data_IF_957807652914
#
_entry.id   IF_957807652914
#
_cell.length_a   1.000
_cell.length_b   1.000
_cell.length_c   1.000
_cell.angle_alpha   90.00
_cell.angle_beta   90.00
_cell.angle_gamma   90.00
#
_symmetry.space_group_name_H-M   'P 1'
#
loop_
_entity.id
_entity.type
_entity.pdbx_description
1 polymer ?
#
# COMPACT_ATOMS: atom_id res chain seq x y z
N UNK A 1 26.34 -33.31 1.41
CA UNK A 1 26.71 -32.98 2.66
C UNK A 1 27.16 -31.31 2.49
N UNK A 2 26.91 -30.46 2.52
CA UNK A 2 27.67 -29.27 2.34
C UNK A 2 26.89 -28.11 2.00
N UNK A 3 25.60 -28.09 2.16
CA UNK A 3 24.50 -26.87 1.49
C UNK A 3 23.82 -26.07 2.71
N UNK A 4 23.59 -26.69 3.81
CA UNK A 4 23.14 -26.08 5.18
C UNK A 4 23.58 -25.08 5.83
N UNK A 5 23.91 -24.03 5.25
CA UNK A 5 24.16 -22.72 6.58
C UNK A 5 24.14 -21.49 5.62
N UNK A 6 22.80 -20.95 5.09
CA UNK A 6 23.04 -19.60 5.37
C UNK A 6 21.52 -18.91 5.23
N UNK A 7 21.02 -19.31 7.05
CA UNK A 7 20.12 -18.47 7.28
C UNK A 7 20.35 -18.70 8.57
N UNK A 8 20.40 -17.06 9.28
CA UNK A 8 20.41 -16.80 10.52
C UNK A 8 19.25 -17.07 11.51
N UNK A 9 19.72 -18.29 12.89
CA UNK A 9 18.29 -18.38 13.74
C UNK A 9 17.33 -17.67 13.66
N UNK A 10 17.72 -16.46 13.56
CA UNK A 10 17.00 -14.74 14.36
C UNK A 10 15.63 -15.02 13.18
N UNK A 11 15.50 -15.83 12.19
CA UNK A 11 13.84 -15.71 11.60
C UNK A 11 13.52 -16.46 12.07
N UNK A 12 13.45 -17.54 12.75
CA UNK A 12 12.65 -18.82 13.05
C UNK A 12 12.12 -18.62 14.97
N UNK A 13 12.70 -17.74 15.73
CA UNK A 13 12.47 -17.71 17.01
C UNK A 13 11.03 -16.07 16.84
N UNK A 14 10.69 -15.60 15.76
CA UNK A 14 9.88 -14.57 15.41
C UNK A 14 8.82 -15.35 14.83
N UNK A 15 8.76 -16.38 14.03
CA UNK A 15 7.77 -16.99 13.78
C UNK A 15 7.07 -18.26 14.67
N UNK A 16 7.61 -18.60 15.76
CA UNK A 16 7.59 -19.46 16.80
C UNK A 16 6.70 -18.75 18.28
N UNK A 17 6.56 -17.42 17.88
CA UNK A 17 5.92 -16.77 19.10
C UNK A 17 4.59 -16.41 18.41
N UNK A 18 4.25 -16.58 17.60
CA UNK A 18 2.94 -16.91 17.49
C UNK A 18 2.07 -17.64 17.88
N UNK A 19 2.39 -17.78 19.70
CA UNK A 19 0.82 -18.55 20.09
C UNK A 19 -0.48 -17.92 19.51
N UNK A 20 -0.61 -19.06 19.03
CA UNK A 20 -1.81 -19.05 18.16
C UNK A 20 -3.12 -18.86 19.58
N UNK A 21 -3.30 -17.81 20.85
CA UNK A 21 -3.85 -17.81 21.85
C UNK A 21 -5.48 -18.65 21.76
N UNK A 22 -5.58 -20.16 21.67
CA UNK A 22 -6.82 -20.68 21.62
C UNK A 22 -7.50 -20.15 22.54
N UNK A 23 -8.48 -19.48 22.19
CA UNK A 23 -9.54 -18.75 22.82
C UNK A 23 -10.92 -20.03 23.84
N UNK A 24 -10.27 -21.02 23.32
CA UNK A 24 -11.34 -22.15 23.48
C UNK A 24 -10.85 -22.66 24.83
N UNK A 25 -9.10 -22.49 25.20
CA UNK A 25 -8.89 -23.01 26.44
C UNK A 25 -9.69 -22.59 27.94
N UNK A 26 -10.36 -21.51 27.71
CA UNK A 26 -10.50 -20.07 29.14
C UNK A 26 -11.90 -19.96 29.50
N UNK A 27 -13.06 -20.73 28.06
CA UNK A 27 -13.69 -20.17 28.33
C UNK A 27 -14.36 -18.84 27.87
N UNK A 28 -13.59 -17.97 27.32
CA UNK A 28 -14.44 -16.81 26.85
C UNK A 28 -14.54 -16.55 25.76
N UNK A 29 -16.29 -16.08 25.72
CA UNK A 29 -16.86 -16.46 24.62
C UNK A 29 -16.24 -14.36 23.81
N UNK A 30 -15.67 -15.15 22.81
CA UNK A 30 -15.81 -13.71 21.26
C UNK A 30 -17.26 -13.36 21.16
N UNK A 31 -17.08 -12.23 21.36
CA UNK A 31 -18.68 -11.01 20.77
C UNK A 31 -18.86 -11.11 19.56
N UNK A 32 -19.97 -10.84 19.53
CA UNK A 32 -20.07 -9.62 18.22
C UNK A 32 -19.47 -8.48 17.81
N UNK A 33 -18.71 -8.49 16.46
CA UNK A 33 -18.06 -6.85 16.28
C UNK A 33 -18.80 -5.58 16.50
N UNK A 34 -19.89 -5.73 16.08
CA UNK A 34 -21.12 -4.31 16.72
C UNK A 34 -21.29 -4.09 17.88
N UNK A 35 -21.61 -5.04 18.52
CA UNK A 35 -21.73 -5.04 20.01
C UNK A 35 -20.40 -4.38 20.55
N UNK A 36 -19.31 -5.45 20.36
CA UNK A 36 -18.29 -5.06 20.80
C UNK A 36 -17.79 -3.35 20.81
N UNK A 37 -18.00 -2.92 20.00
CA UNK A 37 -17.80 -1.19 19.52
C UNK A 37 -18.86 -0.51 20.52
N UNK A 38 -19.68 -1.20 20.46
CA UNK A 38 -20.80 -0.24 21.28
C UNK A 38 -20.34 -0.06 22.63
N UNK A 39 -20.14 -1.14 22.91
CA UNK A 39 -19.24 -1.54 24.56
C UNK A 39 -18.14 -0.57 25.01
N UNK A 40 -16.84 -0.89 23.84
CA UNK A 40 -15.82 0.13 24.21
C UNK A 40 -16.72 1.81 24.23
N UNK A 41 -17.05 1.72 23.06
CA UNK A 41 -17.70 3.57 23.04
C UNK A 41 -18.22 3.68 24.91
N UNK A 42 -19.40 3.12 24.62
CA UNK A 42 -19.89 2.99 26.11
C UNK A 42 -19.00 3.26 27.19
N UNK A 43 -18.09 2.31 27.72
CA UNK A 43 -17.07 1.99 28.68
C UNK A 43 -16.14 3.56 28.13
N UNK A 44 -15.74 3.74 27.89
CA UNK A 44 -14.71 4.98 27.35
C UNK A 44 -15.22 6.10 27.66
N UNK A 45 -17.05 6.23 27.70
CA UNK A 45 -17.94 7.53 27.92
C UNK A 45 -17.42 7.48 29.69
N UNK A 46 -18.06 6.38 30.35
CA UNK A 46 -17.86 6.11 31.57
C UNK A 46 -16.88 6.15 32.14
N UNK A 47 -15.38 5.92 31.48
CA UNK A 47 -13.79 6.12 32.11
C UNK A 47 -13.79 7.73 32.12
N UNK A 48 -14.37 8.26 31.63
CA UNK A 48 -14.10 9.89 31.89
C UNK A 48 -14.15 10.81 30.10
N UNK A 49 -14.06 10.01 29.44
CA UNK A 49 -13.35 10.77 28.20
C UNK A 49 -14.53 11.29 27.54
N UNK A 50 -13.98 12.74 27.05
CA UNK A 50 -14.96 13.47 26.50
C UNK A 50 -15.42 13.41 25.15
N UNK A 51 -14.84 12.34 24.34
CA UNK A 51 -14.97 12.13 23.40
C UNK A 51 -14.42 11.14 22.94
N UNK A 52 -15.31 9.63 22.32
CA UNK A 52 -14.15 8.48 22.26
C UNK A 52 -14.48 7.91 20.47
N UNK A 53 -13.61 7.92 20.03
CA UNK A 53 -13.54 6.84 18.82
C UNK A 53 -12.59 5.63 19.03
N UNK A 54 -13.39 4.43 18.01
CA UNK A 54 -13.13 3.29 17.42
C UNK A 54 -12.66 3.29 16.18
N UNK A 55 -11.65 2.85 16.08
CA UNK A 55 -11.12 1.77 14.49
C UNK A 55 -10.94 0.54 14.35
N UNK A 56 -11.89 0.20 13.60
CA UNK A 56 -11.36 -1.38 13.30
C UNK A 56 -10.93 -1.83 12.19
N UNK A 57 -10.62 -2.53 11.87
CA UNK A 57 -9.80 -3.09 10.76
C UNK A 57 -9.75 -4.77 10.52
N UNK A 58 -10.24 -5.56 9.93
CA UNK A 58 -10.40 -6.69 9.41
C UNK A 58 -10.01 -7.09 8.67
N UNK A 59 -9.81 -8.30 7.95
CA UNK A 59 -9.20 -9.02 6.73
C UNK A 59 -9.13 -10.66 6.41
N UNK A 60 -9.46 -11.17 5.46
CA UNK A 60 -8.90 -12.20 5.21
C UNK A 60 -8.02 -12.38 3.82
N UNK A 61 -6.79 -13.28 4.44
CA UNK A 61 -6.01 -13.15 2.22
C UNK A 61 -6.23 -14.95 2.90
N UNK A 62 -6.05 -15.18 1.42
CA UNK A 62 -5.48 -16.76 0.52
C UNK A 62 -4.09 -16.55 -0.03
N UNK A 63 -3.04 -17.01 -0.02
CA UNK A 63 -2.09 -17.40 -0.49
C UNK A 63 -1.65 -19.06 -1.39
N UNK A 64 -1.56 -18.96 -2.46
CA UNK A 64 -0.90 -20.31 -2.72
C UNK A 64 0.27 -20.01 -3.16
N UNK A 65 1.62 -20.57 -3.18
CA UNK A 65 2.89 -20.95 -4.10
C UNK A 65 2.95 -21.75 -4.38
N UNK A 66 2.86 -22.01 -6.53
CA UNK A 66 3.13 -23.34 -7.02
C UNK A 66 4.77 -23.04 -6.91
N UNK A 67 5.19 -24.62 -7.09
CA UNK A 67 7.09 -24.89 -7.36
C UNK A 67 6.96 -26.04 -8.15
N UNK A 68 7.70 -26.26 -9.33
CA UNK A 68 7.76 -27.66 -9.83
C UNK A 68 6.70 -28.49 -10.03
N UNK A 69 5.36 -28.05 -10.00
CA UNK A 69 4.14 -28.26 -10.89
C UNK A 69 3.31 -28.64 -9.44
N UNK A 70 3.85 -27.89 -8.39
CA UNK A 70 3.39 -28.68 -7.33
C UNK A 70 2.64 -27.68 -6.32
N UNK A 71 1.61 -27.28 -5.60
CA UNK A 71 1.33 -26.41 -4.34
C UNK A 71 2.61 -27.00 -3.33
N UNK A 72 3.48 -25.62 -3.49
CA UNK A 72 4.84 -25.70 -2.06
C UNK A 72 4.54 -24.95 -1.08
N UNK A 73 3.42 -24.18 -0.95
CA UNK A 73 3.06 -23.17 0.52
C UNK A 73 1.30 -22.88 -0.04
N UNK A 74 0.61 -22.35 1.12
CA UNK A 74 -1.00 -22.60 1.31
C UNK A 74 -1.13 -21.70 2.10
N UNK A 75 -1.59 -20.72 2.00
CA UNK A 75 -1.86 -19.81 3.29
C UNK A 75 -3.83 -19.16 3.29
N UNK A 76 -3.93 -19.85 4.19
CA UNK A 76 -5.55 -18.31 4.18
C UNK A 76 -5.60 -17.82 6.16
N UNK A 77 -5.31 -16.73 6.03
CA UNK A 77 -5.29 -15.81 7.50
C UNK A 77 -6.21 -15.10 6.86
N UNK A 78 -6.83 -14.83 8.45
CA UNK A 78 -7.93 -13.82 8.78
C UNK A 78 -6.97 -12.91 9.74
N UNK A 79 -7.04 -11.93 9.97
CA UNK A 79 -6.66 -10.59 10.85
C UNK A 79 -7.74 -9.88 11.20
N UNK A 80 -7.30 -9.46 12.50
CA UNK A 80 -8.69 -8.48 12.96
C UNK A 80 -8.27 -7.30 13.93
N UNK A 81 -8.21 -6.64 14.21
CA UNK A 81 -8.20 -5.49 15.61
C UNK A 81 -9.16 -4.29 15.60
N UNK A 82 -8.81 -3.60 17.18
CA UNK A 82 -9.48 -2.25 16.82
C UNK A 82 -8.37 -1.71 17.91
N UNK A 83 -8.53 -0.34 16.79
CA UNK A 83 -7.71 0.66 18.12
C UNK A 83 -8.94 1.70 18.81
N UNK A 84 -8.47 2.11 19.35
CA UNK A 84 -9.55 2.97 20.86
C UNK A 84 -8.74 4.20 21.14
N UNK A 85 -9.35 5.10 20.42
CA UNK A 85 -8.86 6.39 20.59
C UNK A 85 -9.50 7.54 21.67
N UNK A 86 -9.36 8.39 22.28
CA UNK A 86 -10.43 9.23 23.06
C UNK A 86 -10.02 10.74 23.73
N UNK A 87 -10.34 11.54 23.69
CA UNK A 87 -10.28 12.95 24.08
C UNK A 87 -10.09 13.27 25.94
N UNK A 88 -9.18 12.94 26.88
CA UNK A 88 -9.05 13.01 28.48
C UNK A 88 -8.44 14.18 29.14
N UNK A 89 -8.82 14.94 29.78
CA UNK A 89 -8.23 16.06 30.33
C UNK A 89 -7.80 16.62 29.68
N UNK A 90 -7.97 17.06 27.89
CA UNK A 90 -6.86 17.86 27.02
C UNK A 90 -6.28 17.15 26.11
N UNK A 91 -6.09 15.60 26.48
CA UNK A 91 -4.97 14.92 25.97
C UNK A 91 -6.15 13.31 25.23
N UNK A 92 -5.20 13.07 24.28
CA UNK A 92 -5.12 12.35 23.38
C UNK A 92 -5.06 10.97 23.43
N UNK A 93 -5.52 9.60 24.36
CA UNK A 93 -5.11 8.16 24.67
C UNK A 93 -5.34 7.73 23.60
N UNK A 94 -4.30 6.57 23.45
CA UNK A 94 -4.52 5.75 22.56
C UNK A 94 -4.15 4.36 22.65
N UNK A 95 -4.79 2.95 22.40
CA UNK A 95 -4.74 1.67 22.73
C UNK A 95 -5.36 0.87 21.76
N UNK A 96 -4.76 -0.23 21.33
CA UNK A 96 -5.46 -1.30 20.63
C UNK A 96 -5.65 -2.78 21.34
N UNK A 97 -6.48 -3.37 20.44
CA UNK A 97 -6.11 -4.96 21.05
C UNK A 97 -6.76 -5.94 19.82
N UNK A 98 -6.37 -7.34 19.76
CA UNK A 98 -6.92 -8.21 18.29
C UNK A 98 -7.66 -8.68 18.85
N UNK A 99 -8.82 -9.02 20.09
CA UNK A 99 -9.30 -9.67 21.47
C UNK A 99 -10.67 -9.11 21.15
N UNK A 100 -11.64 -9.50 20.87
CA UNK A 100 -12.69 -8.70 20.89
C UNK A 100 -13.74 -9.72 21.84
N UNK A 101 -13.34 -9.45 23.08
CA UNK A 101 -13.64 -10.37 24.49
C UNK A 101 -14.24 -9.55 25.51
N UNK A 102 -15.08 -9.48 26.28
CA UNK A 102 -15.83 -8.27 27.54
C UNK A 102 -14.11 -8.35 28.25
N UNK A 103 -13.47 -8.94 28.60
CA UNK A 103 -12.33 -8.62 29.01
C UNK A 103 -10.90 -7.59 28.61
N UNK A 104 -11.45 -7.82 27.41
CA UNK A 104 -10.52 -6.45 26.60
C UNK A 104 -11.09 -5.61 26.71
N UNK A 105 -12.30 -4.95 26.82
CA UNK A 105 -13.18 -3.79 26.64
C UNK A 105 -12.48 -2.63 27.41
N UNK A 106 -12.47 -3.06 29.09
CA UNK A 106 -11.86 -2.61 30.09
C UNK A 106 -10.36 -2.54 30.09
N UNK A 107 -9.45 -3.09 29.57
CA UNK A 107 -8.28 -3.36 29.46
C UNK A 107 -7.61 -2.04 28.43
N UNK A 108 -8.30 -2.24 26.96
CA UNK A 108 -8.44 -1.49 26.21
C UNK A 108 -8.72 0.21 26.59
N UNK A 109 -9.83 0.67 27.39
CA UNK A 109 -10.36 1.85 27.22
C UNK A 109 -8.94 2.61 28.50
N UNK A 110 -8.69 1.74 29.55
CA UNK A 110 -7.74 1.90 30.53
C UNK A 110 -6.56 2.26 30.55
N UNK A 111 -6.29 1.53 29.55
CA UNK A 111 -4.76 1.25 28.68
C UNK A 111 -4.62 2.54 27.93
N UNK A 112 -5.62 3.29 27.22
CA UNK A 112 -5.53 4.06 26.19
C UNK A 112 -5.67 5.59 27.48
N UNK A 113 -6.19 5.10 28.38
CA UNK A 113 -6.35 6.53 29.68
C UNK A 113 -5.12 6.49 30.44
N UNK A 114 -4.40 5.50 30.70
CA UNK A 114 -2.96 5.61 31.29
C UNK A 114 -2.17 6.40 30.13
N UNK A 115 -2.38 5.67 29.13
CA UNK A 115 -1.58 6.61 27.72
C UNK A 115 -1.66 7.70 27.53
N UNK A 116 -2.83 8.61 27.78
CA UNK A 116 -2.95 10.09 27.40
C UNK A 116 -2.41 10.63 28.79
N UNK A 117 -2.10 9.98 30.03
CA UNK A 117 -1.30 10.63 31.02
C UNK A 117 0.06 11.12 30.73
N UNK A 118 0.85 10.32 29.92
CA UNK A 118 1.91 10.40 29.55
C UNK A 118 2.40 11.45 28.01
N UNK A 119 1.05 12.31 27.46
CA UNK A 119 1.26 12.76 26.39
C UNK A 119 1.14 14.17 27.10
N UNK A 120 1.36 15.18 25.70
CA UNK A 120 1.00 16.54 26.15
C UNK A 120 -0.22 16.76 25.47
N UNK A 121 -0.96 17.79 26.89
CA UNK A 121 -1.89 18.71 26.33
C UNK A 121 -1.98 18.50 24.75
N UNK A 122 -1.07 19.72 24.21
CA UNK A 122 -0.76 20.35 22.52
C UNK A 122 -1.22 19.07 22.04
N UNK A 123 -0.83 17.73 22.00
CA UNK A 123 -0.87 16.56 21.29
C UNK A 123 -2.63 16.39 21.11
N UNK A 124 -3.65 17.26 21.85
CA UNK A 124 -4.92 16.60 21.82
C UNK A 124 -5.63 16.92 20.09
N UNK A 125 -5.95 15.77 19.81
CA UNK A 125 -6.89 15.88 18.45
C UNK A 125 -8.63 16.28 18.68
N UNK A 126 -8.80 16.70 18.55
CA UNK A 126 -10.61 16.51 18.14
C UNK A 126 -10.70 16.06 17.48
N UNK A 127 -11.47 14.89 17.47
CA UNK A 127 -12.34 13.62 16.66
C UNK A 127 -13.17 14.10 15.60
N UNK A 128 -13.38 14.01 14.12
CA UNK A 128 -13.92 14.26 13.32
C UNK A 128 -15.38 13.70 13.26
N UNK A 129 -16.25 14.67 13.38
CA UNK A 129 -18.07 13.87 13.38
C UNK A 129 -18.64 13.76 12.13
N UNK A 130 -18.02 13.76 11.49
CA UNK A 130 -18.22 13.25 9.97
C UNK A 130 -18.69 13.93 8.99
N UNK A 131 -19.75 13.80 7.90
CA UNK A 131 -20.01 14.25 6.93
C UNK A 131 -21.42 13.46 6.13
N UNK A 132 -22.44 14.77 5.93
CA UNK A 132 -23.61 14.51 5.92
C UNK A 132 -23.80 13.14 4.49
N UNK A 133 -22.85 13.26 3.28
CA UNK A 133 -22.92 12.12 2.72
C UNK A 133 -21.09 11.89 2.37
N UNK A 134 -21.29 10.61 2.39
CA UNK A 134 -19.97 10.01 1.72
C UNK A 134 -20.28 9.74 0.32
N UNK A 135 -18.96 9.81 -0.19
CA UNK A 135 -18.96 8.69 -2.14
C UNK A 135 -19.37 7.79 -1.80
N UNK A 136 -20.50 6.99 -2.98
CA UNK A 136 -20.68 5.98 -2.98
C UNK A 136 -19.84 5.09 -3.48
N UNK A 137 -18.95 4.48 -3.47
CA UNK A 137 -18.00 3.34 -3.66
C UNK A 137 -18.45 1.96 -3.83
N UNK A 138 -18.29 1.11 -5.15
CA UNK A 138 -18.37 -0.67 -4.74
C UNK A 138 -17.18 -0.93 -4.77
N UNK A 139 -16.62 -2.07 -3.40
CA UNK A 139 -15.49 -2.11 -2.95
C UNK A 139 -15.27 -3.70 -3.03
N UNK A 140 -16.15 -4.24 -3.20
CA UNK A 140 -16.06 -5.66 -3.34
C UNK A 140 -16.85 -6.09 -4.43
N UNK A 141 -15.73 -6.73 -4.92
CA UNK A 141 -16.12 -7.65 -6.32
C UNK A 141 -16.46 -9.18 -5.62
N UNK A 142 -18.06 -9.15 -5.83
CA UNK A 142 -18.70 -10.76 -4.85
C UNK A 142 -18.20 -11.93 -5.82
N UNK A 143 -17.93 -11.85 -7.06
CA UNK A 143 -17.46 -13.10 -7.66
C UNK A 143 -16.19 -13.16 -7.42
N UNK A 144 -15.14 -12.60 -7.27
CA UNK A 144 -13.73 -12.75 -6.52
C UNK A 144 -14.07 -13.75 -5.24
N UNK A 145 -15.31 -13.31 -4.33
CA UNK A 145 -15.52 -13.81 -3.07
C UNK A 145 -16.07 -15.29 -2.75
N UNK A 146 -16.56 -15.73 -4.20
CA UNK A 146 -17.12 -16.92 -4.63
C UNK A 146 -15.86 -17.92 -5.45
N UNK A 147 -14.91 -17.21 -5.57
CA UNK A 147 -13.80 -17.72 -6.43
C UNK A 147 -13.52 -19.24 -5.57
N UNK A 148 -13.63 -20.44 -5.94
CA UNK A 148 -12.84 -21.73 -5.29
C UNK A 148 -11.57 -21.83 -4.98
N UNK A 149 -11.51 -22.12 -4.26
CA UNK A 149 -9.86 -22.61 -4.49
C UNK A 149 -8.85 -23.23 -4.94
N UNK A 150 -9.76 -24.56 -5.63
CA UNK A 150 -8.90 -24.99 -7.16
C UNK A 150 -9.16 -24.19 -7.94
N UNK A 151 -10.07 -23.47 -8.25
CA UNK A 151 -9.89 -22.46 -9.69
C UNK A 151 -8.64 -21.57 -9.38
N UNK A 152 -7.98 -21.07 -7.88
CA UNK A 152 -6.81 -20.27 -8.06
C UNK A 152 -5.45 -21.10 -7.78
N UNK A 153 -6.04 -22.27 -7.50
CA UNK A 153 -4.75 -23.46 -7.66
C UNK A 153 -4.44 -23.64 -9.11
N UNK A 154 -5.21 -23.85 -9.65
CA UNK A 154 -5.29 -24.12 -11.22
C UNK A 154 -4.88 -23.10 -11.85
N UNK A 155 -5.35 -21.65 -12.16
CA UNK A 155 -4.73 -20.93 -12.57
C UNK A 155 -3.43 -20.44 -12.07
N UNK A 156 -2.75 -20.46 -11.14
CA UNK A 156 -1.55 -20.01 -10.89
C UNK A 156 -0.59 -21.08 -11.21
N UNK A 157 -0.92 -22.75 -11.26
CA UNK A 157 -0.34 -23.45 -11.79
C UNK A 157 -0.34 -23.84 -13.56
N UNK A 158 -1.02 -23.04 -14.10
CA UNK A 158 -0.74 -22.26 -15.67
C UNK A 158 -0.38 -21.28 -15.71
N UNK A 159 -0.11 -20.41 -15.04
CA UNK A 159 0.56 -19.37 -14.83
C UNK A 159 2.30 -19.64 -14.94
N UNK A 160 2.67 -20.83 -14.05
CA UNK A 160 3.84 -21.53 -13.84
C UNK A 160 3.99 -22.03 -15.34
N UNK A 161 3.33 -22.91 -15.69
CA UNK A 161 3.90 -23.83 -16.84
C UNK A 161 3.92 -23.04 -17.90
N UNK A 162 3.18 -21.58 -18.16
CA UNK A 162 3.75 -20.64 -19.29
C UNK A 162 4.55 -20.10 -19.04
N UNK A 163 4.90 -19.65 -17.80
CA UNK A 163 6.18 -18.97 -17.64
C UNK A 163 7.70 -19.68 -17.86
N UNK A 164 7.60 -21.25 -17.42
CA UNK A 164 8.46 -22.09 -18.02
C UNK A 164 8.69 -22.72 -19.67
N UNK A 165 6.95 -22.20 -20.08
CA UNK A 165 7.47 -22.42 -21.64
C UNK A 165 7.69 -21.39 -22.55
N UNK A 166 7.61 -20.16 -21.74
CA UNK A 166 7.73 -18.59 -22.05
C UNK A 166 8.66 -18.02 -22.92
N UNK A 167 10.01 -18.54 -22.92
CA UNK A 167 10.91 -18.28 -23.67
C UNK A 167 12.20 -19.61 -23.19
N UNK A 168 13.16 -20.01 -24.26
CA UNK A 168 14.16 -21.08 -24.01
C UNK A 168 14.51 -21.14 -23.31
N UNK A 169 15.25 -19.75 -22.81
CA UNK A 169 16.55 -19.40 -21.85
C UNK A 169 16.00 -19.98 -20.99
N UNK A 170 14.54 -19.91 -20.34
CA UNK A 170 13.94 -19.67 -18.88
C UNK A 170 14.10 -21.26 -18.04
N UNK A 171 15.05 -21.43 -17.11
CA UNK A 171 15.38 -22.91 -16.16
C UNK A 171 14.86 -23.31 -15.44
N UNK A 172 13.91 -21.80 -15.36
CA UNK A 172 13.43 -22.79 -13.43
C UNK A 172 12.57 -21.44 -13.60
N UNK A 173 11.34 -21.19 -12.33
CA UNK A 173 10.93 -20.16 -11.63
C UNK A 173 11.79 -20.28 -10.14
N UNK A 174 11.58 -18.68 -9.85
CA UNK A 174 12.02 -18.21 -8.18
C UNK A 174 10.86 -18.40 -7.82
N UNK A 175 9.68 -18.10 -8.21
CA UNK A 175 8.86 -17.67 -7.32
C UNK A 175 7.51 -17.47 -8.46
N UNK A 176 6.21 -18.45 -7.92
CA UNK A 176 5.17 -18.33 -8.60
C UNK A 176 3.82 -18.13 -7.56
N UNK A 177 3.66 -17.19 -7.22
CA UNK A 177 2.08 -16.92 -6.33
C UNK A 177 0.57 -16.39 -6.61
N UNK A 178 -0.56 -16.60 -6.28
CA UNK A 178 -1.92 -16.05 -6.70
C UNK A 178 -2.08 -16.07 -5.32
N UNK A 179 -2.73 -14.65 -4.93
CA UNK A 179 -3.37 -14.32 -3.75
C UNK A 179 -4.69 -13.74 -4.04
N UNK A 180 -5.39 -13.91 -3.10
CA UNK A 180 -6.80 -12.87 -2.67
C UNK A 180 -6.73 -12.66 -1.24
N UNK A 181 -7.53 -11.33 -1.26
CA UNK A 181 -7.23 -10.34 0.21
C UNK A 181 -8.88 -9.34 -0.26
N UNK A 182 -9.38 -9.61 1.07
CA UNK A 182 -10.49 -8.91 1.53
C UNK A 182 -10.13 -7.94 2.90
N UNK A 183 -9.81 -7.25 2.78
CA UNK A 183 -9.91 -5.78 4.16
C UNK A 183 -11.21 -5.11 4.25
N UNK A 184 -11.76 -4.56 5.62
CA UNK A 184 -12.83 -4.01 5.86
C UNK A 184 -11.88 -2.96 7.19
N UNK A 185 -12.80 -1.86 6.73
CA UNK A 185 -12.30 -0.78 7.88
C UNK A 185 -13.64 -0.24 8.31
N UNK A 186 -14.06 0.09 10.02
CA UNK A 186 -15.22 0.17 10.54
C UNK A 186 -14.55 1.42 11.29
N UNK A 187 -15.30 2.98 11.68
CA UNK A 187 -15.24 4.22 12.00
C UNK A 187 -16.09 4.68 12.80
N UNK A 188 -15.94 4.43 14.31
CA UNK A 188 -17.59 4.89 14.77
C UNK A 188 -16.82 5.71 15.96
N UNK A 189 -17.49 6.78 16.36
CA UNK A 189 -17.28 7.93 17.74
C UNK A 189 -18.22 8.30 18.10
N UNK A 190 -18.12 9.04 18.96
CA UNK A 190 -18.88 9.41 19.71
C UNK A 190 -19.74 10.79 20.16
N UNK A 191 -18.91 11.54 18.30
CA UNK A 191 -19.22 12.63 17.55
C UNK A 191 -20.37 12.74 16.41
N UNK A 192 -20.46 11.17 16.16
CA UNK A 192 -21.26 11.06 15.16
C UNK A 192 -20.76 10.47 14.04
N UNK A 193 -19.96 9.85 13.99
CA UNK A 193 -19.17 9.20 12.74
C UNK A 193 -19.57 8.09 13.29
N UNK A 194 -19.97 7.68 11.88
CA UNK A 194 -20.15 5.47 11.72
C UNK A 194 -20.15 5.34 10.42
N UNK A 195 -19.23 5.37 9.69
CA UNK A 195 -18.53 5.02 8.50
C UNK A 195 -17.89 3.54 8.45
N UNK A 196 -18.42 2.44 7.40
CA UNK A 196 -17.62 1.37 7.06
C UNK A 196 -17.50 1.02 5.56
N UNK A 197 -16.05 0.77 5.06
CA UNK A 197 -16.37 0.07 4.10
C UNK A 197 -15.15 -1.24 3.60
N UNK A 198 -15.62 -1.91 2.54
CA UNK A 198 -14.85 -3.33 2.37
C UNK A 198 -14.32 -2.92 1.22
N UNK A 199 -12.99 -4.08 0.88
CA UNK A 199 -12.74 -4.01 -0.38
C UNK A 199 -11.55 -5.00 -1.18
N UNK A 200 -11.78 -5.99 -1.77
CA UNK A 200 -11.47 -7.30 -2.09
C UNK A 200 -10.42 -6.87 -3.12
N UNK A 201 -9.37 -7.62 -3.18
CA UNK A 201 -8.44 -7.84 -4.54
C UNK A 201 -7.51 -9.34 -5.01
N UNK A 202 -7.99 -9.43 -6.24
CA UNK A 202 -6.87 -10.97 -6.60
C UNK A 202 -5.46 -10.12 -6.98
N UNK A 203 -4.30 -10.80 -6.42
CA UNK A 203 -3.42 -10.47 -6.61
C UNK A 203 -2.10 -11.83 -7.62
N UNK A 204 -1.21 -11.17 -8.49
CA UNK A 204 -0.49 -12.42 -9.06
C UNK A 204 1.47 -12.08 -9.07
N UNK A 205 2.17 -13.16 -9.19
CA UNK A 205 3.06 -12.58 -8.58
C UNK A 205 3.88 -13.59 -9.76
N UNK A 206 4.94 -13.27 -10.39
CA UNK A 206 5.46 -14.84 -10.93
C UNK A 206 6.84 -14.11 -11.41
N UNK A 207 8.36 -14.63 -11.27
CA UNK A 207 9.79 -14.68 -11.18
C UNK A 207 10.43 -15.94 -11.71
N UNK A 208 10.78 -15.55 -12.84
CA UNK A 208 11.26 -16.39 -14.22
C UNK A 208 12.72 -16.19 -13.74
N UNK A 209 13.44 -17.46 -13.94
CA UNK A 209 15.18 -17.14 -14.10
C UNK A 209 15.50 -18.15 -15.63
N UNK A 210 16.28 -17.44 -16.28
CA UNK A 210 16.91 -17.51 -17.37
C UNK A 210 18.44 -17.55 -17.36
N UNK A 211 18.79 -18.55 -18.38
CA UNK A 211 20.34 -18.86 -18.00
C UNK A 211 20.75 -19.28 -19.84
N UNK A 212 22.15 -18.18 -20.11
CA UNK A 212 22.44 -18.71 -21.29
C UNK A 212 23.59 -18.34 -21.49
N UNK A 213 24.78 -19.53 -22.10
CA UNK A 213 26.35 -18.75 -21.70
C UNK A 213 26.94 -18.65 -20.73
N UNK A 214 26.58 -19.39 -19.37
CA UNK A 214 27.02 -19.07 -18.24
C UNK A 214 26.06 -18.12 -17.22
N UNK A 215 25.78 -17.13 -18.18
CA UNK A 215 25.00 -15.96 -17.55
C UNK A 215 23.62 -16.45 -16.78
N UNK A 216 23.07 -15.65 -15.92
CA UNK A 216 21.82 -15.96 -15.09
C UNK A 216 21.22 -14.61 -14.81
N UNK A 217 19.79 -14.63 -15.73
CA UNK A 217 19.37 -13.45 -15.15
C UNK A 217 17.54 -13.93 -14.16
N UNK A 218 16.97 -12.30 -14.01
CA UNK A 218 15.86 -13.06 -13.29
C UNK A 218 14.80 -11.55 -14.37
N UNK A 219 13.72 -12.14 -14.18
CA UNK A 219 12.40 -11.32 -14.94
C UNK A 219 11.33 -11.46 -14.03
N UNK A 220 10.45 -10.63 -13.86
CA UNK A 220 9.10 -10.75 -12.99
C UNK A 220 7.96 -9.89 -13.62
N UNK A 221 6.98 -10.57 -13.55
CA UNK A 221 5.41 -9.77 -13.32
C UNK A 221 4.83 -9.86 -12.42
N UNK A 222 4.09 -8.89 -12.22
CA UNK A 222 3.35 -8.53 -10.93
C UNK A 222 1.49 -8.06 -11.45
N UNK A 223 0.65 -9.14 -11.39
CA UNK A 223 -0.75 -8.27 -11.21
C UNK A 223 -1.54 -8.14 -10.91
N UNK A 224 -2.50 -7.35 -10.85
CA UNK A 224 -3.36 -7.05 -9.84
C UNK A 224 -4.84 -6.60 -10.07
N UNK A 225 -5.64 -6.90 -9.59
CA UNK A 225 -7.51 -6.32 -10.06
C UNK A 225 -8.05 -7.00 -9.24
N UNK A 226 -9.47 -6.33 -9.15
CA UNK A 226 -10.43 -6.76 -8.71
C UNK A 226 -11.20 -7.43 -9.10
N UNK A 227 -11.60 -7.44 -10.53
CA UNK A 227 -12.35 -8.38 -11.66
C UNK A 227 -11.50 -9.55 -11.82
N UNK A 228 -11.62 -10.92 -11.39
CA UNK A 228 -11.01 -12.08 -11.59
C UNK A 228 -11.27 -12.25 -13.25
N UNK A 229 -12.11 -11.44 -14.19
CA UNK A 229 -12.08 -12.03 -15.85
C UNK A 229 -11.18 -11.14 -16.16
N UNK A 230 -10.62 -9.83 -15.70
CA UNK A 230 -8.82 -9.37 -16.03
C UNK A 230 -7.98 -10.10 -15.76
N UNK A 231 -7.48 -11.42 -15.09
CA UNK A 231 -6.84 -11.78 -14.92
C UNK A 231 -6.13 -12.86 -16.08
N UNK A 232 -5.19 -12.69 -17.04
CA UNK A 232 -4.75 -14.10 -17.54
C UNK A 232 -3.33 -15.07 -17.48
N UNK A 233 -3.74 -15.90 -16.74
CA UNK A 233 -2.33 -16.55 -16.18
C UNK A 233 -1.47 -17.07 -17.15
N UNK A 234 -1.36 -17.22 -18.35
CA UNK A 234 -1.04 -17.60 -19.01
C UNK A 234 -0.05 -16.41 -19.84
N UNK A 235 -0.70 -15.35 -20.36
CA UNK A 235 0.15 -14.23 -20.32
C UNK A 235 0.63 -13.42 -19.43
N UNK A 236 0.26 -13.45 -17.57
CA UNK A 236 0.72 -13.50 -16.47
C UNK A 236 2.63 -14.31 -16.56
N UNK A 237 2.84 -15.08 -16.84
CA UNK A 237 3.69 -15.94 -16.64
C UNK A 237 4.37 -16.11 -18.09
N UNK A 238 3.89 -15.83 -19.36
CA UNK A 238 4.42 -15.57 -20.89
C UNK A 238 5.71 -14.41 -20.16
N UNK A 239 5.20 -12.98 -19.68
CA UNK A 239 5.60 -11.59 -19.41
C UNK A 239 7.26 -11.75 -18.84
N UNK A 240 6.76 -12.47 -17.19
CA UNK A 240 7.95 -12.88 -16.94
C UNK A 240 9.19 -13.32 -17.51
N UNK A 241 8.36 -14.34 -17.83
CA UNK A 241 9.96 -15.01 -18.49
C UNK A 241 10.47 -14.17 -20.42
N UNK A 242 9.60 -13.70 -20.63
CA UNK A 242 10.37 -12.56 -21.93
C UNK A 242 11.18 -11.63 -20.63
N UNK A 243 10.74 -10.59 -19.82
CA UNK A 243 11.56 -9.93 -19.31
C UNK A 243 12.78 -11.39 -18.75
N UNK A 244 13.05 -11.71 -18.23
CA UNK A 244 14.01 -12.88 -17.57
C UNK A 244 14.80 -13.14 -18.63
N UNK A 245 14.41 -13.90 -19.85
CA UNK A 245 15.46 -13.50 -21.34
C UNK A 245 15.76 -12.31 -21.97
N UNK A 246 15.35 -11.49 -21.83
CA UNK A 246 15.70 -9.87 -22.27
C UNK A 246 16.85 -9.18 -21.33
N UNK A 247 17.07 -9.62 -20.31
CA UNK A 247 18.03 -9.31 -19.40
C UNK A 247 19.52 -10.10 -19.63
N UNK A 248 19.16 -10.89 -20.56
CA UNK A 248 20.65 -11.92 -21.25
C UNK A 248 21.18 -10.97 -22.24
N UNK A 249 22.87 -11.53 -22.35
CA UNK A 249 23.33 -10.61 -23.25
C UNK A 249 23.41 -8.65 -22.46
N UNK A 250 22.87 -8.12 -21.83
CA UNK A 250 22.57 -6.78 -20.87
C UNK A 250 24.17 -6.36 -20.64
N UNK A 251 24.92 -5.38 -21.18
CA UNK A 251 25.70 -4.64 -20.93
C UNK A 251 25.73 -3.24 -20.36
N UNK A 252 26.67 -3.01 -19.28
CA UNK A 252 26.89 -1.78 -19.10
C UNK A 252 26.89 -0.31 -19.80
N UNK A 253 26.39 0.62 -20.05
CA UNK A 253 26.72 1.94 -20.57
C UNK A 253 27.81 2.44 -19.57
N UNK A 254 28.94 3.67 -20.59
CA UNK A 254 29.83 4.22 -20.00
C UNK A 254 28.47 5.40 -18.93
N UNK A 255 29.80 5.60 -17.95
CA UNK A 255 29.52 6.78 -17.18
C UNK A 255 29.10 8.30 -18.37
N UNK A 256 28.30 8.72 -17.80
CA UNK A 256 27.83 9.44 -18.38
C UNK A 256 26.65 10.65 -17.99
N UNK A 257 26.16 11.79 -18.97
CA UNK A 257 24.89 12.52 -18.84
C UNK A 257 24.11 12.04 -20.12
N UNK A 258 22.69 11.64 -19.70
CA UNK A 258 22.24 11.16 -20.70
C UNK A 258 21.04 11.72 -20.64
N UNK A 259 20.02 11.51 -21.58
CA UNK A 259 18.46 12.11 -21.52
C UNK A 259 17.70 10.27 -21.26
N UNK A 260 16.74 10.65 -19.85
CA UNK A 260 16.46 9.28 -19.60
C UNK A 260 14.79 9.64 -19.49
N UNK A 261 14.51 8.42 -20.25
CA UNK A 261 12.93 7.97 -20.87
C UNK A 261 12.48 7.57 -19.49
N UNK A 262 11.55 7.88 -18.63
CA UNK A 262 11.11 6.51 -17.79
C UNK A 262 9.95 6.59 -18.17
N UNK A 263 9.36 4.83 -18.22
CA UNK A 263 8.20 4.08 -18.22
C UNK A 263 7.45 4.28 -17.28
N UNK A 264 6.08 4.22 -17.49
CA UNK A 264 4.95 4.34 -16.10
C UNK A 264 5.59 3.99 -14.47
N UNK A 265 5.63 2.27 -14.78
CA UNK A 265 6.24 1.80 -13.74
C UNK A 265 7.76 2.14 -12.99
N UNK A 266 8.52 2.83 -13.41
CA UNK A 266 9.76 3.50 -13.52
C UNK A 266 9.48 4.96 -12.53
N UNK A 267 8.51 5.69 -13.24
CA UNK A 267 7.82 6.54 -12.49
C UNK A 267 6.95 6.72 -11.38
N UNK A 268 5.91 5.45 -11.50
CA UNK A 268 5.62 5.34 -9.88
C UNK A 268 6.19 4.67 -8.83
N UNK A 269 7.75 4.10 -9.22
CA UNK A 269 8.58 4.05 -7.95
C UNK A 269 9.16 5.14 -7.82
N UNK A 270 9.73 6.32 -8.23
CA UNK A 270 10.33 7.34 -8.79
C UNK A 270 9.03 8.36 -7.50
N UNK A 271 8.06 8.51 -8.01
CA UNK A 271 6.69 9.37 -6.89
C UNK A 271 6.64 8.86 -5.92
N UNK A 272 6.65 6.93 -5.35
CA UNK A 272 6.48 6.80 -4.32
C UNK A 272 7.63 6.96 -3.32
N UNK A 273 8.75 6.98 -3.77
CA UNK A 273 9.69 6.96 -3.11
C UNK A 273 10.03 8.81 -2.24
N UNK A 274 9.41 9.51 -3.35
CA UNK A 274 9.62 10.62 -3.34
C UNK A 274 8.50 11.26 -2.29
N UNK A 275 7.48 10.54 -2.39
CA UNK A 275 5.86 10.78 -1.53
C UNK A 275 6.09 11.54 -0.32
N UNK A 276 7.06 12.04 0.41
CA UNK A 276 7.11 12.45 1.46
C UNK A 276 7.10 13.67 1.24
N UNK A 277 7.67 14.40 -0.03
CA UNK A 277 7.88 15.91 -0.39
C UNK A 277 6.64 16.23 -0.23
N UNK A 278 5.16 15.44 -0.74
CA UNK A 278 3.91 16.15 -0.69
C UNK A 278 3.17 15.91 0.51
N UNK A 279 3.95 15.22 1.68
CA UNK A 279 3.17 15.45 3.08
C UNK A 279 3.64 16.07 3.73
N UNK A 280 1.88 16.57 4.46
CA UNK A 280 1.92 18.42 5.28
C UNK A 280 3.21 18.25 6.52
N UNK A 281 2.88 16.75 6.99
CA UNK A 281 4.22 16.93 8.71
C UNK A 281 5.52 16.94 8.00
N UNK A 282 5.92 16.37 6.69
CA UNK A 282 7.44 16.80 6.45
C UNK A 282 7.27 18.05 6.21
N UNK A 283 6.65 18.79 5.75
CA UNK A 283 6.79 20.63 5.22
C UNK A 283 6.41 21.18 6.28
N UNK A 284 5.71 20.66 7.30
CA UNK A 284 5.47 21.83 8.54
C UNK A 284 7.36 21.61 9.42
N UNK A 285 7.63 20.09 9.47
CA UNK A 285 8.83 19.86 10.34
C UNK A 285 10.77 20.38 9.70
N UNK A 286 10.03 21.12 8.50
CA UNK A 286 11.15 21.37 7.33
C UNK A 286 11.91 20.01 6.91
N UNK A 287 11.38 19.23 6.45
CA UNK A 287 11.51 17.80 5.28
C UNK A 287 11.12 17.73 4.38
N UNK A 288 10.60 18.53 4.30
CA UNK A 288 10.26 18.76 2.49
C UNK A 288 11.03 19.45 1.40
N UNK A 289 11.67 19.24 0.93
CA UNK A 289 12.05 20.44 -0.56
C UNK A 289 11.07 21.29 -1.11
N UNK A 290 9.71 21.01 -0.32
CA UNK A 290 8.24 21.96 -1.13
C UNK A 290 8.19 22.65 -0.21
N UNK A 291 8.83 22.56 1.43
CA UNK A 291 8.35 23.60 1.86
C UNK A 291 8.13 24.96 2.18
N UNK A 292 6.74 25.42 2.07
CA UNK A 292 6.60 27.24 1.84
C UNK A 292 6.28 27.09 0.14
N UNK A 293 6.87 26.09 -0.65
CA UNK A 293 5.91 26.07 -2.10
C UNK A 293 4.74 26.31 -2.71
N UNK A 294 3.88 26.55 -1.91
CA UNK A 294 2.46 26.09 -2.54
C UNK A 294 2.26 27.69 -3.18
N UNK A 295 1.50 27.30 -4.80
CA UNK A 295 0.95 28.11 -5.64
C UNK A 295 2.37 28.39 -6.27
N UNK A 296 3.87 28.35 -6.26
CA UNK A 296 5.28 28.18 -6.86
C UNK A 296 5.11 27.05 -8.09
N UNK A 297 5.72 27.41 -9.36
CA UNK A 297 6.01 26.56 -10.21
C UNK A 297 7.41 25.57 -9.94
N UNK A 298 7.13 24.55 -9.58
CA UNK A 298 7.99 23.14 -9.72
C UNK A 298 8.05 22.46 -10.44
N UNK A 299 7.81 22.47 -11.61
CA UNK A 299 7.50 21.33 -12.36
C UNK A 299 7.04 22.42 -14.17
N UNK A 300 7.58 21.63 -14.89
CA UNK A 300 7.08 21.63 -16.54
C UNK A 300 5.84 21.98 -16.46
N UNK A 301 4.82 22.76 -17.27
CA UNK A 301 3.64 23.24 -17.66
C UNK A 301 2.32 22.24 -17.98
N UNK A 302 3.67 20.86 -18.70
CA UNK A 302 2.85 19.77 -18.83
C UNK A 302 2.68 18.99 -17.69
N UNK A 303 2.71 19.47 -16.42
CA UNK A 303 3.16 18.12 -15.74
C UNK A 303 1.86 18.63 -14.75
N UNK A 304 0.89 17.32 -14.60
CA UNK A 304 -0.18 17.57 -13.44
C UNK A 304 -0.36 16.49 -12.47
N UNK A 305 -0.11 16.58 -11.72
CA UNK A 305 -0.35 14.98 -10.79
C UNK A 305 -1.64 15.30 -9.75
N UNK A 306 -2.21 14.17 -9.78
CA UNK A 306 -3.48 13.93 -9.18
C UNK A 306 -3.74 12.77 -7.85
N UNK A 307 -4.19 13.30 -6.99
CA UNK A 307 -4.42 11.97 -5.64
C UNK A 307 -5.80 11.95 -5.76
N UNK A 308 -6.10 10.72 -6.01
CA UNK A 308 -7.64 10.55 -6.32
C UNK A 308 -8.41 9.41 -5.11
N UNK A 309 -8.57 9.72 -4.57
CA UNK A 309 -9.09 8.27 -3.25
C UNK A 309 -10.44 7.60 -4.22
N UNK A 310 -11.13 8.53 -4.98
CA UNK A 310 -12.42 7.80 -5.50
C UNK A 310 -11.99 7.53 -7.00
N UNK A 311 -11.04 7.23 -7.47
CA UNK A 311 -10.29 6.01 -8.95
C UNK A 311 -10.98 5.48 -8.80
N UNK A 312 -12.36 4.59 -9.85
CA UNK A 312 -12.62 3.59 -9.71
C UNK A 312 -11.56 2.21 -10.27
N UNK A 313 -11.43 0.74 -9.75
CA UNK A 313 -10.62 -0.28 -9.75
C UNK A 313 -9.12 0.25 -9.08
N UNK A 314 -8.87 1.31 -8.52
CA UNK A 314 -7.76 1.74 -7.74
C UNK A 314 -7.27 1.20 -6.44
N UNK A 315 -6.53 1.14 -6.61
CA UNK A 315 -5.67 0.20 -5.49
C UNK A 315 -6.06 0.85 -4.10
N UNK A 316 -5.76 1.94 -4.39
CA UNK A 316 -6.29 3.32 -2.86
C UNK A 316 -7.13 3.88 -2.82
N UNK A 317 -8.16 3.36 -4.03
CA UNK A 317 -9.76 4.13 -3.70
C UNK A 317 -10.35 3.77 -2.01
N UNK A 318 -11.23 4.54 -1.84
CA UNK A 318 -11.73 4.69 -0.75
C UNK A 318 -12.95 5.99 -0.39
N UNK A 319 -13.95 5.90 0.06
CA UNK A 319 -15.05 6.67 0.35
C UNK A 319 -14.60 7.74 1.42
N UNK A 320 -14.01 7.30 2.05
CA UNK A 320 -13.19 7.70 3.56
C UNK A 320 -11.85 7.63 4.16
N UNK A 321 -11.12 8.52 4.48
CA UNK A 321 -9.92 8.38 5.17
C UNK A 321 -9.96 7.13 6.47
N UNK A 322 -8.77 7.04 7.26
CA UNK A 322 -8.87 6.21 8.23
C UNK A 322 -9.29 7.44 9.28
N UNK A 323 -9.25 8.37 9.30
CA UNK A 323 -9.68 9.94 9.96
C UNK A 323 -11.49 9.91 9.77
N UNK A 324 -12.35 9.14 9.07
CA UNK A 324 -13.60 9.58 8.54
C UNK A 324 -13.83 10.85 7.91
N UNK A 325 -12.67 11.22 7.49
CA UNK A 325 -12.63 12.82 5.96
C UNK A 325 -13.23 12.01 4.93
N UNK A 326 -13.71 12.69 3.92
CA UNK A 326 -14.62 11.76 2.84
C UNK A 326 -13.25 11.69 1.73
N UNK A 327 -12.70 11.20 0.87
CA UNK A 327 -12.19 10.77 0.07
C UNK A 327 -12.14 11.92 -1.43
N UNK A 328 -11.40 12.48 -1.62
CA UNK A 328 -11.59 13.30 -2.94
C UNK A 328 -10.39 13.27 -3.97
N UNK A 329 -10.91 13.49 -5.04
CA UNK A 329 -10.07 13.90 -6.08
C UNK A 329 -9.29 14.97 -6.22
N UNK A 330 -8.63 15.60 -6.04
CA UNK A 330 -7.46 16.83 -5.99
C UNK A 330 -6.18 16.80 -7.02
N UNK A 331 -5.77 17.83 -7.33
CA UNK A 331 -4.46 17.82 -7.88
C UNK A 331 -3.39 18.28 -6.79
N UNK A 332 -2.50 17.65 -7.19
CA UNK A 332 -0.98 18.25 -6.09
C UNK A 332 -0.47 19.43 -6.61
N UNK A 333 -0.15 18.86 -8.16
CA UNK A 333 0.52 19.70 -8.87
C UNK A 333 -0.66 19.99 -10.60
N UNK A 334 -0.79 21.17 -10.53
CA UNK A 334 -1.12 21.04 -11.54
C UNK A 334 -1.02 22.56 -12.31
N UNK A 335 -0.61 22.10 -13.56
CA UNK A 335 0.19 22.07 -14.95
C UNK A 335 1.28 23.14 -14.31
N UNK A 336 2.01 22.32 -13.64
CA UNK A 336 3.63 22.52 -12.87
C UNK A 336 3.53 23.32 -11.65
N UNK A 337 2.42 23.92 -11.13
CA UNK A 337 2.53 24.44 -10.06
C UNK A 337 1.88 23.49 -8.70
N UNK A 338 2.55 23.49 -7.54
CA UNK A 338 2.30 23.40 -6.68
C UNK A 338 1.04 23.65 -6.01
N UNK A 339 0.06 23.02 -5.85
CA UNK A 339 -1.35 23.52 -5.40
C UNK A 339 -1.17 22.94 -3.56
N UNK A 340 -0.55 22.33 -3.11
CA UNK A 340 -0.86 22.19 -1.43
C UNK A 340 -0.40 21.01 -1.43
N UNK A 341 -0.09 20.09 -0.01
CA UNK A 341 0.23 19.11 0.45
C UNK A 341 -1.44 18.02 0.71
N UNK A 342 -0.83 17.01 0.78
CA UNK A 342 -1.84 15.32 1.40
C UNK A 342 -1.53 16.13 3.15
N UNK A 343 -2.65 15.81 3.62
CA UNK A 343 -3.01 15.96 4.92
C UNK A 343 -4.08 15.01 6.03
N UNK A 344 -3.76 14.54 7.09
CA UNK A 344 -4.48 14.08 7.73
C UNK A 344 -4.60 15.82 8.60
N UNK A 345 -5.67 15.37 9.86
CA UNK A 345 -6.82 16.20 10.30
C UNK A 345 -5.54 17.45 11.19
N UNK A 346 -4.85 16.56 11.58
CA UNK A 346 -3.67 17.40 13.04
C UNK A 346 -2.95 18.10 11.88
N UNK A 347 -2.33 17.50 10.84
CA UNK A 347 -1.40 18.55 10.34
C UNK A 347 -2.29 19.57 9.35
N UNK A 348 -3.62 19.51 8.77
CA UNK A 348 -4.55 20.40 8.05
C UNK A 348 -4.92 21.32 9.08
N UNK A 349 -4.93 21.18 10.59
CA UNK A 349 -5.18 22.18 11.66
C UNK A 349 -4.09 22.93 12.11
N UNK A 350 -2.96 22.60 12.05
CA UNK A 350 -1.49 23.43 11.83
C UNK A 350 -1.28 23.84 11.00
N UNK A 351 -1.57 23.65 9.58
CA UNK A 351 -1.40 24.52 8.68
C UNK A 351 -2.58 25.52 8.50
N UNK A 352 -3.76 25.70 8.86
CA UNK A 352 -5.25 26.28 8.99
C UNK A 352 -5.77 26.20 7.73
N UNK A 353 -6.02 25.03 7.46
CA UNK A 353 -6.29 24.52 6.36
C UNK A 353 -7.37 23.19 6.33
N UNK A 354 -7.95 22.87 5.32
CA UNK A 354 -9.52 21.79 5.38
C UNK A 354 -8.37 20.61 5.33
N UNK A 355 -8.96 19.55 5.74
CA UNK A 355 -8.38 18.16 5.55
C UNK A 355 -8.35 17.40 4.02
N UNK A 356 -7.41 17.16 4.06
CA UNK A 356 -7.58 16.47 2.46
C UNK A 356 -7.85 15.17 2.16
N UNK A 357 -8.80 14.11 3.18
CA UNK A 357 -8.55 12.70 2.85
C UNK A 357 -7.60 11.92 3.00
N UNK A 358 -6.55 12.17 3.33
CA UNK A 358 -5.31 11.66 2.94
C UNK A 358 -4.61 10.81 4.36
N UNK A 359 -5.26 11.08 5.76
CA UNK A 359 -4.89 10.69 6.76
C UNK A 359 -5.50 8.98 7.18
N UNK A 360 -3.98 8.32 7.20
CA UNK A 360 -4.37 6.91 6.89
C UNK A 360 -3.61 5.85 8.14
N UNK A 361 -3.98 5.06 8.18
CA UNK A 361 -3.74 3.99 9.37
C UNK A 361 -2.57 2.95 8.58
N UNK A 362 -1.35 1.93 9.02
CA UNK A 362 -1.06 1.24 8.30
C UNK A 362 -1.77 0.18 8.85
N UNK A 363 -2.37 0.02 10.50
CA UNK A 363 -3.23 -0.66 10.73
C UNK A 363 -3.69 -0.48 12.10
N UNK A 364 -4.68 -0.66 13.17
CA UNK A 364 -5.06 -0.58 13.90
C UNK A 364 -3.97 -0.30 14.68
N UNK A 365 -2.67 -0.71 15.03
CA UNK A 365 -1.92 -0.47 15.69
C UNK A 365 -1.34 0.97 15.36
N UNK A 366 -1.25 1.78 14.64
CA UNK A 366 -1.12 3.10 14.35
C UNK A 366 -2.19 4.05 14.21
N UNK A 367 -1.20 5.40 14.67
CA UNK A 367 -2.13 6.68 14.61
C UNK A 367 -1.98 6.62 12.68
N UNK A 368 -3.21 7.59 12.55
CA UNK A 368 -3.42 7.94 11.37
C UNK A 368 -1.77 8.93 11.03
N UNK A 369 -1.53 8.91 9.51
CA UNK A 369 -0.60 10.04 8.95
C UNK A 369 -0.73 10.17 7.62
N UNK A 370 -0.20 11.57 6.82
CA UNK A 370 -0.44 11.92 6.07
C UNK A 370 -0.25 10.19 4.73
N UNK A 371 -0.71 9.76 3.93
CA UNK A 371 -0.77 8.80 2.77
C UNK A 371 -1.22 9.38 1.31
N UNK A 372 -0.74 8.73 0.86
CA UNK A 372 -1.28 8.62 -0.99
C UNK A 372 -2.19 7.66 -0.57
N UNK A 373 -3.12 8.39 -1.87
CA UNK A 373 -4.54 7.30 -2.36
C UNK A 373 -4.31 6.82 -3.75
N UNK A 374 -4.40 7.08 -4.59
CA UNK A 374 -4.21 6.60 -5.99
C UNK A 374 -3.96 8.15 -6.38
N UNK A 375 -2.36 8.03 -6.49
CA UNK A 375 -1.36 9.19 -7.26
C UNK A 375 -1.13 8.53 -8.56
N UNK A 376 -1.49 9.74 -9.29
CA UNK A 376 -1.12 9.01 -10.89
C UNK A 376 -0.88 10.83 -11.88
N UNK A 377 0.00 10.80 -13.09
CA UNK A 377 0.35 11.67 -13.28
C UNK A 377 -0.80 12.05 -14.55
N UNK A 378 -1.44 12.81 -15.18
CA UNK A 378 -2.26 13.10 -16.38
C UNK A 378 -1.42 12.85 -17.58
N UNK A 379 -1.75 11.93 -18.00
CA UNK A 379 -0.91 11.87 -19.83
C UNK A 379 -0.86 12.99 -20.28
N UNK A 380 0.15 12.94 -21.07
CA UNK A 380 0.63 14.10 -22.16
C UNK A 380 -0.09 14.05 -23.24
N UNK A 381 0.37 15.23 -24.70
CA UNK A 381 -0.14 14.50 -26.21
C UNK A 381 1.00 13.28 -26.27
N UNK A 382 1.87 13.47 -26.25
CA UNK A 382 3.03 12.76 -27.16
C UNK A 382 2.88 10.82 -26.50
N UNK A 383 2.91 10.28 -27.38
CA UNK A 383 2.53 8.58 -27.38
C UNK A 383 4.05 8.34 -26.80
N UNK A 384 3.96 7.25 -26.37
CA UNK A 384 5.31 6.73 -25.41
C UNK A 384 6.64 6.64 -27.15
N UNK A 385 6.23 5.96 -28.10
CA UNK A 385 7.01 6.14 -29.48
C UNK A 385 7.43 7.35 -29.61
N UNK A 386 6.83 8.09 -29.90
CA UNK A 386 6.89 9.69 -30.02
C UNK A 386 8.25 10.17 -29.13
N UNK A 387 7.95 9.67 -27.94
CA UNK A 387 9.06 10.39 -27.04
C UNK A 387 10.39 9.46 -26.78
N UNK A 388 10.04 8.49 -27.68
CA UNK A 388 11.63 7.48 -27.95
C UNK A 388 12.10 8.44 -28.87
N UNK A 389 11.53 8.60 -30.09
CA UNK A 389 11.91 9.07 -31.26
C UNK A 389 12.62 10.77 -31.12
N UNK A 390 12.24 11.12 -30.34
CA UNK A 390 12.44 12.41 -29.68
C UNK A 390 13.85 12.82 -29.03
N UNK A 391 14.80 11.51 -28.63
CA UNK A 391 16.01 11.14 -27.89
C UNK A 391 16.58 10.06 -29.10
N UNK A 392 17.59 11.61 -29.34
CA UNK A 392 18.72 10.86 -29.97
C UNK A 392 19.93 9.61 -30.07
N UNK A 393 20.32 10.25 -28.05
CA UNK A 393 20.80 9.36 -27.32
C UNK A 393 20.35 9.32 -26.02
N UNK A 394 20.54 8.37 -25.56
CA UNK A 394 19.64 8.58 -24.48
C UNK A 394 19.35 7.34 -23.51
N UNK A 395 18.65 6.74 -22.12
CA UNK A 395 18.17 5.35 -21.37
C UNK A 395 16.92 5.15 -21.41
N UNK A 396 16.52 4.46 -22.01
CA UNK A 396 14.85 3.89 -21.28
C UNK A 396 14.73 2.69 -20.44
N UNK A 397 14.14 3.35 -18.98
CA UNK A 397 14.53 3.22 -17.93
C UNK A 397 12.99 2.92 -17.85
N UNK A 398 12.30 0.99 -17.43
CA UNK A 398 10.94 0.47 -17.28
C UNK A 398 10.95 0.68 -16.18
N UNK A 399 11.57 0.13 -15.37
CA UNK A 399 11.50 0.06 -13.56
C UNK A 399 13.13 0.53 -13.43
N UNK A 400 12.42 0.56 -12.16
CA UNK A 400 13.67 0.88 -10.90
C UNK A 400 13.60 -0.71 -10.02
N UNK A 401 15.04 -1.02 -9.67
CA UNK A 401 14.76 -2.29 -8.29
C UNK A 401 15.27 -1.82 -7.18
N UNK A 402 15.83 -0.56 -6.90
CA UNK A 402 15.85 -0.09 -6.02
C UNK A 402 16.64 1.72 -5.83
N UNK A 403 16.39 1.98 -4.43
CA UNK A 403 16.84 3.48 -4.68
C UNK A 403 16.78 4.20 -3.32
N UNK A 404 17.11 5.37 -3.65
CA UNK A 404 17.09 6.28 -2.02
C UNK A 404 17.27 7.47 -2.77
N UNK A 405 16.04 8.19 -2.02
CA UNK A 405 15.93 9.60 -1.84
C UNK A 405 16.23 10.28 -0.53
N UNK A 406 16.69 11.59 -0.48
CA UNK A 406 16.54 12.70 0.23
C UNK A 406 15.45 13.71 -0.35
N UNK A 407 14.26 13.41 0.72
CA UNK A 407 13.30 14.21 0.33
C UNK A 407 13.64 15.67 0.99
N UNK A 408 14.59 15.95 1.46
CA UNK A 408 14.62 17.77 2.24
C UNK A 408 15.95 18.09 0.70
N UNK A 409 16.55 17.62 0.38
CA UNK A 409 17.50 18.11 -0.42
C UNK A 409 17.17 17.84 -1.86
N UNK A 410 16.46 17.19 -2.44
CA UNK A 410 15.79 16.22 -3.76
C UNK A 410 17.09 15.47 -4.32
N UNK A 411 17.93 15.00 -3.67
CA UNK A 411 18.89 14.03 -4.33
C UNK A 411 18.83 13.11 -4.08
N UNK A 412 18.99 11.98 -5.45
CA UNK A 412 18.44 10.99 -5.20
C UNK A 412 19.72 9.63 -6.14
N UNK A 413 19.40 8.09 -6.18
CA UNK A 413 20.12 7.42 -6.45
C UNK A 413 19.17 6.48 -6.84
N UNK A 414 19.27 6.16 -8.06
CA UNK A 414 18.28 4.54 -8.40
C UNK A 414 18.94 3.53 -9.21
N UNK A 415 18.71 2.27 -8.96
CA UNK A 415 19.38 1.32 -9.78
C UNK A 415 18.17 0.20 -10.74
N UNK A 416 18.82 -0.08 -11.60
CA UNK A 416 17.48 -0.88 -12.49
C UNK A 416 18.72 -1.61 -12.73
N UNK A 417 17.62 -3.02 -13.20
CA UNK A 417 18.09 -4.25 -13.94
C UNK A 417 17.46 -4.06 -15.28
N UNK A 418 16.90 -3.44 -15.45
CA UNK A 418 16.53 -3.43 -17.21
C UNK A 418 16.46 -2.04 -17.36
N UNK A 419 17.50 -2.26 -18.46
CA UNK A 419 17.65 -0.63 -19.27
C UNK A 419 17.87 -0.69 -20.71
N UNK A 420 17.39 0.44 -21.39
CA UNK A 420 17.62 0.37 -23.00
C UNK A 420 18.22 0.61 -23.41
N UNK A 421 19.40 1.05 -24.28
CA UNK A 421 20.16 1.87 -24.85
C UNK A 421 19.07 2.66 -26.33
N UNK A 422 18.92 4.18 -25.79
CA UNK A 422 18.15 4.36 -26.99
C UNK A 422 19.49 5.46 -28.18
N UNK A 423 19.24 4.77 -29.53
CA UNK A 423 20.56 5.68 -30.72
C UNK A 423 19.45 6.12 -31.53
N UNK A 424 19.41 7.11 -31.78
CA UNK A 424 18.94 7.92 -33.33
C UNK A 424 17.37 7.50 -33.04
N UNK A 425 17.04 7.57 -31.93
CA UNK A 425 15.26 7.93 -31.78
C UNK A 425 14.41 6.31 -31.25
N UNK A 426 15.36 5.33 -31.24
CA UNK A 426 15.17 3.92 -31.23
C UNK A 426 15.79 3.14 -29.87
#
# INVERSE_FOLDING_TARGET
RQQERLYPDRCRAAYDSRQQYDCRRKGVSRMERKEFLEKVLAYGRQAGFADCEVYYRGGKAFEVLILEGEVSNYENSREEGLAFRGNINGRTGYAYTEQLTEDAIAYLVETAKENAALLSPEDCEELYAGEENYPELEGVNAALEELRVEEKINAAMRMETAALAGAEEVASLDYCALGTSLAEVVIRNTRGLDVSFAKNFATAYVSAIAKKGGETKTGSYFWKAQDWNDFNPEETGRMAAKRAASHLGAASVPSGKYDVIFDGRAMVSLLGAFAGVFFAENAQKGFSLLQGKTGEKIASEGVTLRDDALLLGGYGTQPFDSEGVSGKNKAIIENGVLKGYMQDKLNARLMGVAPTGNGRRESYAHLPMPRMTNTYMLPGKSTPQEIIESVDYGIFAPNFGGGQVDITSGKFVFSTSEAYLIENGK
#
